data_IF_223224260512
#
_entry.id   IF_223224260512
#
_cell.length_a   1.000
_cell.length_b   1.000
_cell.length_c   1.000
_cell.angle_alpha   90.00
_cell.angle_beta   90.00
_cell.angle_gamma   90.00
#
_symmetry.space_group_name_H-M   'P 1'
#
loop_
_entity.id
_entity.type
_entity.pdbx_description
1 polymer ?
#
# COMPACT_ATOMS: atom_id res chain seq x y z
N UNK A 1 28.28 104.86 -3.60
CA UNK A 1 26.96 104.44 -2.83
C UNK A 1 26.29 103.67 -3.82
N UNK A 2 26.76 102.00 -4.27
CA UNK A 2 26.18 101.49 -4.90
C UNK A 2 26.35 99.85 -4.49
N UNK A 3 25.06 99.27 -4.24
CA UNK A 3 25.32 97.81 -3.75
C UNK A 3 25.23 96.83 -4.98
N UNK A 4 26.32 96.16 -5.39
CA UNK A 4 26.07 94.84 -5.82
C UNK A 4 25.48 93.82 -5.10
N UNK A 5 24.32 93.03 -5.99
CA UNK A 5 23.76 91.78 -4.97
C UNK A 5 23.68 90.94 -5.81
N UNK A 6 25.07 89.64 -5.94
CA UNK A 6 25.25 88.58 -6.46
C UNK A 6 24.05 87.39 -6.06
N UNK A 7 23.63 86.77 -7.04
CA UNK A 7 22.78 86.01 -6.94
C UNK A 7 23.17 84.43 -6.99
N UNK A 8 23.43 83.70 -6.20
CA UNK A 8 23.94 82.41 -6.25
C UNK A 8 22.63 81.23 -7.08
N UNK A 9 22.91 80.60 -7.66
CA UNK A 9 22.35 79.79 -8.30
C UNK A 9 22.45 78.11 -7.48
N UNK A 10 22.12 77.58 -6.71
CA UNK A 10 21.85 76.31 -6.22
C UNK A 10 21.10 75.25 -7.38
N UNK A 11 22.17 75.10 -7.91
CA UNK A 11 21.50 73.48 -8.54
C UNK A 11 20.95 72.19 -7.72
N UNK A 12 19.73 71.91 -7.99
CA UNK A 12 19.37 70.63 -7.07
C UNK A 12 19.55 69.66 -8.17
N UNK A 13 20.62 68.77 -7.57
CA UNK A 13 20.73 67.74 -8.11
C UNK A 13 19.66 66.54 -8.02
N UNK A 14 18.78 66.13 -8.85
CA UNK A 14 17.88 65.01 -8.42
C UNK A 14 18.67 63.28 -8.13
N UNK A 15 18.91 62.75 -7.57
CA UNK A 15 19.05 61.12 -7.31
C UNK A 15 18.19 60.44 -8.15
N UNK A 16 17.91 59.82 -8.90
CA UNK A 16 17.11 58.97 -9.16
C UNK A 16 17.22 57.76 -8.82
N UNK A 17 17.26 57.31 -7.87
CA UNK A 17 17.14 56.47 -6.94
C UNK A 17 16.45 54.89 -7.97
N UNK A 18 17.32 53.77 -8.77
CA UNK A 18 16.64 52.59 -9.23
C UNK A 18 16.37 51.64 -8.36
N UNK A 19 15.35 51.46 -7.60
CA UNK A 19 14.85 50.54 -6.73
C UNK A 19 15.08 49.25 -7.42
N UNK A 20 16.17 48.47 -7.89
CA UNK A 20 16.21 47.43 -8.30
C UNK A 20 15.18 46.63 -7.30
N UNK A 21 14.00 46.17 -8.29
CA UNK A 21 13.07 44.77 -7.67
C UNK A 21 13.91 44.16 -7.72
N UNK A 22 14.01 43.48 -6.90
CA UNK A 22 15.54 41.62 -6.22
C UNK A 22 13.61 41.14 -6.67
N UNK A 23 14.43 40.05 -7.49
CA UNK A 23 12.89 39.08 -7.99
C UNK A 23 12.90 38.31 -6.66
N UNK A 24 11.37 38.52 -6.46
CA UNK A 24 10.91 37.52 -5.18
C UNK A 24 11.54 36.40 -5.48
N UNK A 25 11.94 35.79 -4.36
CA UNK A 25 12.53 34.02 -4.06
C UNK A 25 11.28 34.02 -3.89
N UNK A 26 10.63 33.48 -5.13
CA UNK A 26 9.31 32.59 -5.12
C UNK A 26 9.70 31.38 -4.12
N UNK A 27 8.93 31.23 -2.69
CA UNK A 27 9.08 30.36 -1.79
C UNK A 27 8.25 29.16 -2.35
N UNK A 28 9.51 27.96 -2.76
CA UNK A 28 9.36 26.99 -3.46
C UNK A 28 7.63 26.28 -2.65
N UNK A 29 6.96 26.25 -3.48
CA UNK A 29 5.76 25.97 -3.22
C UNK A 29 5.81 24.36 -2.61
N UNK A 30 5.24 24.32 -1.87
CA UNK A 30 5.07 22.92 -1.01
C UNK A 30 3.96 21.98 -1.61
N UNK A 31 4.08 20.73 -1.89
CA UNK A 31 3.12 20.52 -1.92
C UNK A 31 2.51 18.90 -1.13
N UNK A 32 1.53 19.09 -0.09
CA UNK A 32 1.44 18.32 1.15
C UNK A 32 0.15 17.12 0.38
N UNK A 33 0.47 15.82 1.11
CA UNK A 33 0.17 14.97 1.10
C UNK A 33 -0.50 14.30 2.61
N UNK A 34 -1.26 13.79 3.39
CA UNK A 34 -1.93 13.10 4.25
C UNK A 34 -1.64 11.76 4.22
N UNK A 35 -0.95 10.90 4.90
CA UNK A 35 -0.91 9.51 5.25
C UNK A 35 -1.55 9.56 6.56
N UNK A 36 -2.23 8.46 6.42
CA UNK A 36 -3.02 7.57 7.27
C UNK A 36 -2.43 6.58 7.04
N UNK A 37 -1.84 5.79 8.27
CA UNK A 37 -1.58 4.60 8.87
C UNK A 37 -1.75 3.98 9.91
N UNK A 38 -1.50 2.71 10.14
CA UNK A 38 -1.35 2.09 11.68
C UNK A 38 0.11 2.59 12.37
N UNK A 39 0.27 3.07 12.99
CA UNK A 39 1.66 3.85 13.42
C UNK A 39 1.54 3.11 15.29
N UNK A 40 0.46 3.09 15.27
CA UNK A 40 0.67 2.12 16.69
C UNK A 40 -0.60 0.73 16.75
N UNK A 41 -0.82 0.85 17.56
CA UNK A 41 -1.71 -0.60 17.51
C UNK A 41 -1.25 -2.14 17.42
N UNK A 42 -1.90 -3.43 16.60
CA UNK A 42 -1.81 -4.27 16.42
C UNK A 42 -1.14 -4.58 14.73
N UNK A 43 -1.58 -3.48 14.24
CA UNK A 43 -0.57 -3.09 12.95
C UNK A 43 0.63 -2.30 12.62
N UNK A 44 1.01 -1.73 13.40
CA UNK A 44 2.04 -0.59 14.29
C UNK A 44 3.23 -1.57 12.87
N UNK A 45 3.73 -2.77 12.97
CA UNK A 45 4.89 -2.83 12.18
C UNK A 45 4.57 -2.29 10.65
N UNK A 46 3.65 -3.57 10.20
CA UNK A 46 3.58 -3.04 8.68
C UNK A 46 3.41 -1.44 8.50
N UNK A 47 2.69 -0.59 9.15
CA UNK A 47 2.11 0.91 9.26
C UNK A 47 3.31 1.80 9.31
N UNK A 48 4.62 1.33 9.95
CA UNK A 48 5.37 1.52 10.26
C UNK A 48 7.03 1.38 9.01
N UNK A 49 6.55 0.60 8.40
CA UNK A 49 7.12 -0.02 7.03
C UNK A 49 7.07 0.54 5.76
N UNK A 50 5.58 0.94 5.59
CA UNK A 50 5.01 1.49 4.82
C UNK A 50 4.88 3.03 5.19
N UNK A 51 5.16 3.78 6.16
CA UNK A 51 5.87 5.13 6.29
C UNK A 51 7.01 4.99 5.32
N UNK A 52 7.51 4.41 6.19
CA UNK A 52 9.55 4.35 5.55
C UNK A 52 9.64 4.27 4.22
N UNK A 53 8.69 3.07 3.46
CA UNK A 53 8.48 2.98 2.10
C UNK A 53 7.89 4.62 1.32
N UNK A 54 6.94 5.00 2.06
CA UNK A 54 6.43 6.77 1.81
C UNK A 54 7.63 7.57 1.65
N UNK A 55 8.20 7.50 2.66
CA UNK A 55 9.43 8.35 2.62
C UNK A 55 11.09 7.82 1.78
N UNK A 56 10.82 7.04 1.61
CA UNK A 56 11.99 6.65 0.25
C UNK A 56 11.14 7.68 -0.65
N UNK A 57 10.13 7.21 -1.15
CA UNK A 57 9.30 8.15 -2.65
C UNK A 57 9.75 9.48 -2.65
N UNK A 58 9.01 9.77 -1.29
CA UNK A 58 9.31 11.61 -1.38
C UNK A 58 10.80 11.59 -1.48
N UNK A 59 11.69 11.07 -1.41
CA UNK A 59 13.27 11.57 -1.20
C UNK A 59 13.44 10.94 -3.20
N UNK A 60 12.55 10.33 -3.65
CA UNK A 60 13.10 9.91 -5.26
C UNK A 60 12.46 10.80 -5.69
N UNK A 61 11.17 11.75 -5.82
CA UNK A 61 10.61 12.38 -5.95
C UNK A 61 11.25 13.64 -5.46
N UNK A 62 11.97 14.13 -4.78
CA UNK A 62 12.35 15.77 -4.36
C UNK A 62 13.68 15.75 -4.27
N UNK A 63 14.20 14.31 -4.31
CA UNK A 63 16.12 14.66 -5.21
C UNK A 63 16.17 13.74 -5.99
N UNK A 64 15.33 12.98 -7.09
CA UNK A 64 15.68 12.14 -8.03
C UNK A 64 16.92 11.07 -7.33
N UNK A 65 16.99 10.04 -8.70
CA UNK A 65 17.71 9.05 -8.98
C UNK A 65 17.76 8.75 -10.84
N UNK A 66 18.90 8.87 -11.06
CA UNK A 66 19.18 9.18 -12.50
C UNK A 66 18.53 7.55 -12.88
N UNK A 67 18.98 6.41 -11.78
CA UNK A 67 19.37 5.34 -12.73
C UNK A 67 17.52 4.77 -12.25
N UNK A 68 16.64 5.59 -11.88
CA UNK A 68 15.44 4.90 -12.46
C UNK A 68 14.76 5.68 -13.85
N UNK A 69 14.99 5.44 -14.48
CA UNK A 69 14.57 6.19 -15.78
C UNK A 69 13.29 5.84 -15.95
N UNK A 70 12.58 4.79 -15.59
CA UNK A 70 11.40 4.76 -16.46
C UNK A 70 9.88 4.70 -15.00
N UNK A 71 10.70 5.06 -14.17
CA UNK A 71 9.88 5.78 -13.04
C UNK A 71 9.58 6.92 -12.83
N UNK A 72 8.18 7.10 -12.89
CA UNK A 72 8.14 8.76 -13.14
C UNK A 72 8.30 9.34 -11.64
N UNK A 73 8.66 10.76 -11.82
CA UNK A 73 9.12 11.37 -11.16
C UNK A 73 10.31 11.54 -10.49
N UNK A 74 11.01 10.03 -10.46
CA UNK A 74 12.14 9.68 -10.28
C UNK A 74 13.27 10.20 -10.49
N UNK A 75 13.47 11.03 -11.87
CA UNK A 75 14.70 11.16 -12.12
C UNK A 75 14.91 12.76 -12.03
N UNK A 76 13.71 13.35 -12.00
CA UNK A 76 13.84 14.44 -11.28
C UNK A 76 14.08 15.40 -10.48
N UNK A 77 13.62 16.90 -9.81
CA UNK A 77 13.88 17.50 -8.87
C UNK A 77 12.40 18.11 -8.20
N UNK A 78 11.91 17.33 -7.82
CA UNK A 78 10.24 17.85 -7.55
C UNK A 78 9.44 17.90 -8.22
N UNK A 79 8.37 18.88 -8.53
CA UNK A 79 7.10 18.42 -9.45
C UNK A 79 6.96 19.04 -10.75
N UNK A 80 7.78 18.74 -11.87
CA UNK A 80 8.19 19.58 -12.79
C UNK A 80 6.53 20.69 -13.58
N UNK A 81 5.61 20.03 -13.26
CA UNK A 81 4.25 20.92 -13.76
C UNK A 81 4.06 21.67 -12.76
N UNK A 82 4.97 21.70 -11.41
CA UNK A 82 4.34 22.72 -10.61
C UNK A 82 6.17 23.72 -10.10
N UNK A 83 6.51 24.01 -11.19
CA UNK A 83 7.44 24.66 -11.23
C UNK A 83 8.60 24.32 -10.16
N UNK A 84 8.54 22.46 -9.68
CA UNK A 84 9.63 22.06 -9.24
C UNK A 84 9.14 22.17 -7.98
N UNK A 85 7.96 22.06 -7.39
CA UNK A 85 7.38 21.81 -5.97
C UNK A 85 8.23 20.87 -5.19
N UNK A 86 8.21 20.96 -3.85
CA UNK A 86 8.67 20.05 -3.07
C UNK A 86 7.28 19.01 -2.75
N UNK A 87 7.59 17.93 -2.79
CA UNK A 87 6.01 16.62 -1.91
C UNK A 87 6.97 17.01 -0.48
N UNK A 88 5.77 16.94 0.13
CA UNK A 88 5.74 17.22 1.69
C UNK A 88 5.04 16.10 2.07
N UNK A 89 5.12 15.17 3.34
CA UNK A 89 4.04 13.63 3.47
C UNK A 89 3.67 14.38 5.45
N UNK A 90 2.22 14.41 5.45
CA UNK A 90 1.69 14.35 6.90
C UNK A 90 1.20 13.17 7.31
N UNK A 91 2.35 12.78 8.00
CA UNK A 91 1.65 11.22 8.80
C UNK A 91 0.76 11.53 9.98
N UNK A 92 -0.48 10.56 10.08
CA UNK A 92 -0.99 10.53 10.71
C UNK A 92 -1.96 9.09 11.21
N UNK A 93 -1.29 8.85 12.55
CA UNK A 93 -1.49 7.24 13.02
C UNK A 93 -3.13 7.13 12.99
N UNK A 94 -3.53 6.24 12.67
CA UNK A 94 -5.50 5.87 12.93
C UNK A 94 -5.43 5.20 14.21
N UNK A 95 -4.09 4.40 14.78
CA UNK A 95 -4.24 3.64 15.89
C UNK A 95 -5.10 2.18 15.94
N UNK A 96 -5.35 1.90 14.81
CA UNK A 96 -5.82 0.82 14.31
C UNK A 96 -7.55 0.73 14.40
N UNK A 97 -7.94 1.99 14.79
CA UNK A 97 -9.52 1.87 15.00
C UNK A 97 -10.49 2.96 13.56
N UNK A 98 -11.38 2.37 13.41
CA UNK A 98 -12.55 3.70 12.52
C UNK A 98 -12.44 4.45 12.65
N UNK A 99 -12.33 5.20 14.32
CA UNK A 99 -13.03 6.52 14.74
C UNK A 99 -11.52 7.86 15.14
N UNK A 100 -10.24 6.77 15.16
CA UNK A 100 -9.00 7.64 14.85
C UNK A 100 -9.15 8.00 13.78
N UNK A 101 -9.04 6.57 12.53
CA UNK A 101 -8.67 7.17 10.72
C UNK A 101 -9.86 8.11 10.48
N UNK A 102 -10.93 8.26 10.86
CA UNK A 102 -12.47 9.16 10.45
C UNK A 102 -11.54 10.70 11.01
N UNK A 103 -10.94 10.71 12.40
CA UNK A 103 -10.42 11.96 12.93
C UNK A 103 -8.93 12.67 12.24
N UNK A 104 -8.32 11.79 12.14
CA UNK A 104 -7.16 12.07 11.62
C UNK A 104 -7.31 12.59 9.95
N UNK A 105 -8.46 11.81 9.10
CA UNK A 105 -8.82 12.37 8.20
C UNK A 105 -9.21 13.90 7.94
N UNK A 106 -10.54 14.31 9.05
CA UNK A 106 -11.05 15.41 9.39
C UNK A 106 -9.24 16.61 9.53
N UNK A 107 -8.59 16.19 10.27
CA UNK A 107 -7.57 16.57 10.80
C UNK A 107 -6.28 17.26 9.74
N UNK A 108 -6.18 15.86 8.97
CA UNK A 108 -5.07 16.59 7.55
C UNK A 108 -6.13 17.14 6.18
N UNK A 109 -7.70 17.47 6.19
CA UNK A 109 -7.98 18.12 5.37
C UNK A 109 -8.18 19.49 5.89
N UNK A 110 -8.45 19.88 7.31
CA UNK A 110 -8.95 21.13 7.62
C UNK A 110 -8.32 21.96 8.15
N UNK A 111 -7.35 20.79 9.01
CA UNK A 111 -6.00 21.45 10.02
C UNK A 111 -4.71 21.65 8.91
N UNK A 112 -4.64 20.77 8.49
CA UNK A 112 -3.00 20.42 7.90
C UNK A 112 -3.19 20.98 6.17
N UNK A 113 -4.52 21.02 5.76
CA UNK A 113 -4.72 21.47 4.51
C UNK A 113 -3.94 20.56 3.15
N UNK A 114 -4.07 19.36 3.67
CA UNK A 114 -3.77 18.62 2.16
C UNK A 114 -4.13 18.39 1.37
N UNK A 115 -3.78 18.57 -0.04
CA UNK A 115 -4.20 18.33 -1.29
C UNK A 115 -4.72 16.85 -2.06
N UNK A 116 -4.13 15.84 -0.97
CA UNK A 116 -4.58 14.39 -1.69
C UNK A 116 -4.81 13.56 -0.19
N UNK A 117 -4.77 12.35 -0.12
CA UNK A 117 -5.03 11.45 1.25
C UNK A 117 -4.18 9.99 0.78
N UNK A 118 -3.22 9.35 1.57
CA UNK A 118 -3.03 7.71 1.20
C UNK A 118 -3.30 7.53 2.18
N UNK A 119 -3.73 6.05 1.88
CA UNK A 119 -4.06 5.51 2.92
C UNK A 119 -5.39 4.30 2.56
N UNK A 120 -5.67 3.92 3.67
CA UNK A 120 -5.45 3.77 5.18
C UNK A 120 -4.87 2.53 5.85
N UNK A 121 -4.70 0.94 5.13
CA UNK A 121 -3.88 0.09 5.04
C UNK A 121 -5.07 -0.81 5.56
N UNK A 122 -5.83 -0.96 6.81
CA UNK A 122 -6.81 -1.29 7.08
C UNK A 122 -8.29 -1.25 6.55
N UNK A 123 -9.00 -2.08 6.07
CA UNK A 123 -10.07 -1.93 4.97
C UNK A 123 -10.81 -1.44 6.15
N UNK A 124 -11.25 -1.52 6.90
CA UNK A 124 -12.35 -0.93 7.76
C UNK A 124 -11.97 0.93 8.54
N UNK A 125 -11.10 1.30 8.61
CA UNK A 125 -10.48 2.31 8.39
C UNK A 125 -10.44 3.40 7.58
N UNK A 126 -10.12 2.39 6.04
CA UNK A 126 -10.28 3.31 4.52
C UNK A 126 -11.90 3.57 4.87
N UNK A 127 -13.09 2.90 5.14
CA UNK A 127 -13.85 2.87 4.89
C UNK A 127 -14.60 4.44 5.74
N UNK A 128 -14.21 4.47 7.02
CA UNK A 128 -14.42 5.80 7.41
C UNK A 128 -13.12 6.98 6.98
N UNK A 129 -12.30 6.80 6.86
CA UNK A 129 -11.55 7.95 6.62
C UNK A 129 -11.32 8.44 5.06
N UNK A 130 -11.99 7.61 4.15
CA UNK A 130 -12.52 7.86 2.66
C UNK A 130 -13.60 8.27 2.86
N UNK A 131 -14.68 8.53 3.56
CA UNK A 131 -16.10 8.96 3.55
C UNK A 131 -15.74 10.53 4.16
N UNK A 132 -14.88 10.70 4.78
CA UNK A 132 -14.18 12.05 5.07
C UNK A 132 -13.89 13.14 3.87
N UNK A 133 -12.70 12.42 3.34
CA UNK A 133 -12.43 12.66 2.07
C UNK A 133 -13.43 13.11 1.08
N UNK A 134 -14.14 12.23 0.85
CA UNK A 134 -15.36 12.57 -0.31
C UNK A 134 -16.27 13.53 0.14
N UNK A 135 -16.59 14.30 1.63
CA UNK A 135 -17.56 14.72 2.09
C UNK A 135 -17.02 16.20 1.66
N UNK A 136 -15.59 15.95 1.77
CA UNK A 136 -14.84 17.30 1.62
C UNK A 136 -14.30 17.85 0.49
N UNK A 137 -14.43 16.78 -0.75
CA UNK A 137 -13.99 16.66 -2.08
C UNK A 137 -12.27 16.91 -2.48
N UNK A 138 -11.73 15.82 -1.40
CA UNK A 138 -10.25 15.74 -0.88
C UNK A 138 -10.02 13.89 -1.82
N UNK A 139 -9.09 14.07 -2.95
CA UNK A 139 -8.92 13.13 -3.35
C UNK A 139 -8.01 12.00 -2.64
N UNK A 140 -8.80 10.94 -2.33
CA UNK A 140 -8.41 9.67 -1.71
C UNK A 140 -7.97 8.31 -2.67
N UNK A 141 -6.56 8.03 -2.01
CA UNK A 141 -6.21 6.83 -2.60
C UNK A 141 -5.56 5.87 -1.65
N UNK A 142 -5.97 4.48 -1.84
CA UNK A 142 -5.85 3.07 -0.64
C UNK A 142 -4.53 2.32 -2.07
N UNK A 143 -3.40 1.94 -1.67
CA UNK A 143 -2.99 1.47 -1.91
C UNK A 143 -3.13 0.09 -1.49
N UNK A 144 -3.63 -0.40 -0.34
CA UNK A 144 -3.50 -1.36 0.93
C UNK A 144 -5.32 -2.13 0.33
N UNK A 145 -5.84 -1.49 0.90
CA UNK A 145 -7.08 -1.93 1.19
C UNK A 145 -7.96 -2.72 0.02
N UNK A 146 -8.26 -3.85 0.50
CA UNK A 146 -8.66 -4.75 -0.31
C UNK A 146 -10.43 -5.60 -0.15
N UNK A 147 -11.10 -4.66 0.84
CA UNK A 147 -12.47 -4.72 0.85
C UNK A 147 -13.12 -4.49 -0.06
N UNK A 148 -13.92 -5.73 -1.18
CA UNK A 148 -14.86 -5.35 -2.23
C UNK A 148 -15.65 -4.53 -2.59
N UNK A 149 -16.53 -3.95 -1.00
CA UNK A 149 -17.41 -3.02 -1.03
C UNK A 149 -16.57 -1.37 -1.40
N UNK A 150 -15.65 -1.03 -0.87
CA UNK A 150 -14.75 0.02 -1.32
C UNK A 150 -14.82 1.21 -2.26
N UNK A 151 -14.84 0.20 -3.55
CA UNK A 151 -14.79 0.87 -4.95
C UNK A 151 -16.90 1.15 -5.34
N UNK A 152 -17.80 0.41 -4.44
CA UNK A 152 -18.90 -0.29 -4.74
C UNK A 152 -19.81 1.40 -4.40
N UNK A 153 -19.24 1.97 -3.43
CA UNK A 153 -19.87 2.79 -2.89
C UNK A 153 -20.57 3.42 -3.38
N UNK A 154 -20.04 4.61 -4.48
CA UNK A 154 -20.45 5.47 -5.44
C UNK A 154 -18.97 6.94 -5.36
N UNK A 155 -18.57 6.76 -4.78
CA UNK A 155 -17.49 7.80 -4.33
C UNK A 155 -16.63 8.77 -5.61
N UNK A 156 -16.87 9.38 -5.70
CA UNK A 156 -16.10 10.59 -7.13
C UNK A 156 -14.50 10.52 -7.04
N UNK A 157 -13.82 10.60 -5.04
CA UNK A 157 -12.90 11.21 -4.76
C UNK A 157 -12.05 10.10 -4.43
N UNK A 158 -12.62 8.69 -4.45
CA UNK A 158 -11.96 7.22 -4.14
C UNK A 158 -11.20 6.73 -5.04
N UNK A 159 -9.91 6.40 -5.47
CA UNK A 159 -8.81 5.62 -5.94
C UNK A 159 -8.52 4.54 -4.78
N UNK A 160 -8.44 3.27 -5.76
CA UNK A 160 -7.95 1.87 -5.04
C UNK A 160 -7.37 1.23 -6.67
N UNK A 161 -5.89 1.58 -5.67
CA UNK A 161 -4.33 0.90 -6.51
C UNK A 161 -4.45 -0.39 -6.84
N UNK A 162 -4.82 -1.28 -5.59
CA UNK A 162 -4.33 -2.89 -5.16
C UNK A 162 -5.36 -3.44 -6.23
N UNK A 163 -5.31 -4.89 -6.48
CA UNK A 163 -6.16 -5.50 -6.50
C UNK A 163 -7.58 -5.63 -5.52
N UNK A 164 -8.74 -6.13 -5.79
CA UNK A 164 -9.96 -6.53 -5.14
C UNK A 164 -9.91 -7.80 -4.63
N UNK A 165 -10.32 -7.90 -3.35
CA UNK A 165 -10.41 -8.98 -2.81
C UNK A 165 -10.94 -10.67 -4.01
N UNK A 166 -11.55 -9.97 -5.06
CA UNK A 166 -11.95 -11.32 -5.61
C UNK A 166 -10.83 -11.69 -6.57
N UNK A 167 -10.27 -10.71 -7.07
CA UNK A 167 -8.67 -11.04 -7.95
C UNK A 167 -8.11 -12.24 -7.11
N UNK A 168 -7.87 -12.14 -5.61
CA UNK A 168 -6.68 -12.85 -4.82
C UNK A 168 -7.82 -14.14 -4.89
N UNK A 169 -8.64 -14.15 -4.50
CA UNK A 169 -9.82 -15.38 -4.39
C UNK A 169 -10.02 -16.33 -5.54
N UNK A 170 -10.01 -15.57 -6.97
CA UNK A 170 -9.91 -16.46 -8.11
C UNK A 170 -8.59 -16.76 -8.55
N UNK A 171 -7.04 -16.44 -8.25
CA UNK A 171 -6.39 -17.03 -7.79
C UNK A 171 -5.78 -17.79 -6.97
N UNK A 172 -6.28 -18.14 -5.86
CA UNK A 172 -6.47 -18.99 -4.80
C UNK A 172 -7.41 -20.19 -5.67
N UNK A 173 -8.52 -20.27 -5.97
CA UNK A 173 -9.10 -20.80 -6.92
C UNK A 173 -8.01 -21.49 -7.57
N UNK A 174 -7.68 -20.97 -8.73
CA UNK A 174 -6.85 -21.70 -9.78
C UNK A 174 -6.04 -22.32 -9.68
N UNK A 175 -5.12 -21.89 -8.49
CA UNK A 175 -3.60 -22.03 -7.92
C UNK A 175 -4.08 -23.26 -7.02
N UNK A 176 -5.23 -23.67 -6.58
CA UNK A 176 -5.85 -25.17 -5.55
C UNK A 176 -5.98 -26.09 -6.94
N UNK A 177 -6.67 -25.50 -8.01
CA UNK A 177 -7.07 -26.64 -9.22
C UNK A 177 -5.97 -27.20 -9.28
N UNK A 178 -4.99 -26.48 -9.31
CA UNK A 178 -3.97 -26.60 -10.39
C UNK A 178 -3.03 -27.93 -9.49
N UNK A 179 -2.89 -27.37 -8.43
CA UNK A 179 -2.66 -28.21 -7.07
C UNK A 179 -3.14 -29.91 -6.96
N UNK A 180 -4.54 -29.68 -6.46
CA UNK A 180 -5.29 -30.58 -6.53
C UNK A 180 -4.69 -31.80 -8.03
N UNK A 181 -4.72 -31.22 -9.33
CA UNK A 181 -4.65 -32.01 -10.41
C UNK A 181 -3.27 -32.39 -10.50
N UNK A 182 -2.26 -31.52 -9.96
CA UNK A 182 -0.55 -32.82 -9.29
C UNK A 182 -0.91 -33.73 -8.75
N UNK A 183 -2.29 -34.07 -7.76
CA UNK A 183 -2.19 -35.09 -6.64
C UNK A 183 -2.21 -34.46 -5.08
N UNK A 184 -1.82 -33.18 -5.06
CA UNK A 184 -2.11 -32.68 -3.69
C UNK A 184 -3.31 -32.93 -3.26
N UNK A 185 -3.54 -32.86 -1.32
CA UNK A 185 -4.22 -32.92 -0.76
C UNK A 185 -5.34 -31.79 -0.59
N UNK A 186 -6.07 -31.29 -1.23
CA UNK A 186 -6.81 -30.14 -1.31
C UNK A 186 -8.34 -29.94 -1.91
N UNK A 187 -8.86 -31.29 -0.91
CA UNK A 187 -10.53 -31.05 -1.17
C UNK A 187 -11.29 -30.58 0.15
N UNK A 188 -10.35 -30.68 1.21
CA UNK A 188 -11.46 -30.05 2.73
C UNK A 188 -10.43 -28.46 2.78
N UNK A 189 -11.39 -27.46 2.66
CA UNK A 189 -10.89 -25.85 2.76
C UNK A 189 -11.51 -25.62 4.05
N UNK A 190 -10.61 -25.05 5.16
CA UNK A 190 -11.17 -24.34 6.31
C UNK A 190 -10.61 -22.36 5.79
N UNK A 191 -11.44 -21.13 6.03
CA UNK A 191 -10.76 -20.20 6.23
C UNK A 191 -10.93 -19.49 7.61
N UNK A 192 -9.87 -19.06 7.90
CA UNK A 192 -9.60 -18.69 9.23
C UNK A 192 -9.77 -16.97 9.47
N UNK A 193 -10.31 -16.12 9.63
CA UNK A 193 -10.59 -14.83 9.28
C UNK A 193 -10.86 -13.46 10.94
N UNK A 194 -10.21 -12.64 10.83
CA UNK A 194 -10.25 -11.83 11.89
C UNK A 194 -11.73 -10.84 11.34
N UNK A 195 -12.27 -10.23 12.38
CA UNK A 195 -13.88 -9.80 12.15
C UNK A 195 -13.97 -8.68 11.68
N UNK A 196 -13.08 -8.28 11.37
CA UNK A 196 -12.98 -6.47 10.85
C UNK A 196 -13.65 -6.54 9.54
N UNK A 197 -13.41 -5.59 8.71
CA UNK A 197 -14.36 -5.10 7.73
C UNK A 197 -12.81 -6.17 6.67
N UNK A 198 -12.17 -5.89 6.81
CA UNK A 198 -10.96 -6.83 6.20
C UNK A 198 -11.34 -8.47 5.90
N UNK A 199 -11.32 -9.17 6.98
CA UNK A 199 -11.73 -10.58 7.15
C UNK A 199 -12.75 -11.26 7.09
N UNK A 200 -13.43 -10.10 7.17
CA UNK A 200 -15.19 -10.52 7.30
C UNK A 200 -15.34 -10.59 5.47
N UNK A 201 -14.86 -9.56 4.38
CA UNK A 201 -15.23 -9.14 3.40
C UNK A 201 -14.86 -10.06 2.26
N UNK A 202 -13.10 -10.55 2.75
CA UNK A 202 -12.36 -11.42 1.72
C UNK A 202 -13.28 -13.06 2.18
N UNK A 203 -13.24 -13.19 3.68
CA UNK A 203 -13.62 -14.90 3.83
C UNK A 203 -14.71 -14.89 2.35
N UNK A 204 -15.56 -13.81 3.14
CA UNK A 204 -16.79 -13.89 2.25
C UNK A 204 -16.85 -14.54 0.24
N UNK A 205 -15.61 -13.28 -0.03
CA UNK A 205 -15.46 -12.79 -1.12
C UNK A 205 -15.27 -14.70 -2.01
N UNK A 206 -13.53 -15.16 -0.89
CA UNK A 206 -13.16 -16.54 -1.07
C UNK A 206 -14.63 -17.68 -1.49
N UNK A 207 -15.28 -17.30 0.05
CA UNK A 207 -16.40 -18.68 -0.21
C UNK A 207 -17.20 -18.34 -1.44
N UNK A 208 -17.47 -17.39 -1.55
CA UNK A 208 -18.22 -17.13 -2.90
C UNK A 208 -17.74 -17.60 -4.42
N UNK A 209 -16.39 -16.99 -4.37
CA UNK A 209 -15.76 -17.67 -5.18
C UNK A 209 -15.38 -19.12 -5.35
N UNK A 210 -14.90 -19.59 -4.62
CA UNK A 210 -14.62 -21.58 -4.25
C UNK A 210 -15.71 -22.00 -4.01
N UNK A 211 -16.99 -21.89 -4.18
CA UNK A 211 -18.38 -22.12 -3.99
C UNK A 211 -18.92 -22.06 -5.71
N UNK A 212 -18.61 -21.24 -6.33
CA UNK A 212 -18.97 -21.27 -7.49
C UNK A 212 -18.17 -22.09 -8.36
N UNK A 213 -16.37 -22.74 -8.02
CA UNK A 213 -15.60 -23.29 -8.75
C UNK A 213 -15.36 -23.95 -8.22
N UNK A 214 -16.58 -24.30 -7.30
CA UNK A 214 -16.35 -26.52 -7.04
C UNK A 214 -15.45 -26.75 -5.89
N UNK A 215 -14.85 -25.78 -5.13
CA UNK A 215 -13.99 -26.32 -3.73
C UNK A 215 -14.51 -26.18 -2.63
N UNK A 216 -14.93 -27.64 -1.96
CA UNK A 216 -15.20 -27.57 -0.93
C UNK A 216 -14.82 -26.94 0.23
N UNK A 217 -15.21 -25.76 0.16
CA UNK A 217 -15.11 -25.21 2.00
C UNK A 217 -16.11 -25.19 3.33
N UNK A 218 -15.28 -26.11 4.17
CA UNK A 218 -15.83 -27.07 5.13
C UNK A 218 -16.15 -26.57 6.14
N UNK A 219 -15.18 -25.43 6.53
CA UNK A 219 -15.52 -24.37 7.76
C UNK A 219 -14.96 -23.04 7.53
N UNK A 220 -15.81 -22.07 8.22
CA UNK A 220 -14.96 -20.53 8.24
C UNK A 220 -15.10 -20.42 9.84
N UNK A 221 -14.16 -19.64 10.03
CA UNK A 221 -13.68 -19.64 11.51
C UNK A 221 -13.57 -18.02 11.88
N UNK A 222 -14.63 -17.29 12.33
CA UNK A 222 -14.11 -15.72 12.59
C UNK A 222 -13.57 -15.69 14.27
N UNK A 223 -12.89 -15.00 14.38
CA UNK A 223 -12.29 -14.72 15.35
C UNK A 223 -12.07 -12.98 15.69
N UNK A 224 -12.38 -13.12 17.09
CA UNK A 224 -12.22 -11.39 17.49
C UNK A 224 -10.44 -10.71 16.81
N UNK A 225 -10.66 -9.74 16.02
CA UNK A 225 -9.06 -9.07 15.64
C UNK A 225 -8.76 -8.35 17.52
N UNK A 226 -6.98 -8.49 17.30
CA UNK A 226 -6.42 -7.93 18.79
C UNK A 226 -7.11 -9.49 19.88
N UNK A 227 -6.82 -10.65 19.50
CA UNK A 227 -7.85 -11.45 20.39
C UNK A 227 -6.04 -11.89 21.20
N UNK A 228 -5.81 -12.41 22.27
CA UNK A 228 -4.85 -12.40 23.36
C UNK A 228 -4.90 -14.38 22.93
N UNK A 229 -5.91 -14.96 22.53
CA UNK A 229 -6.20 -16.50 22.47
C UNK A 229 -7.12 -17.13 20.89
N UNK A 230 -6.10 -18.09 20.52
CA UNK A 230 -7.06 -18.53 19.40
C UNK A 230 -6.58 -20.11 19.14
N UNK A 231 -6.16 -20.32 20.63
CA UNK A 231 -6.34 -22.02 20.61
C UNK A 231 -7.76 -22.53 21.09
N UNK A 232 -8.68 -22.39 20.95
CA UNK A 232 -10.08 -23.04 20.57
C UNK A 232 -10.62 -22.89 18.83
N UNK A 233 -9.86 -21.38 18.36
CA UNK A 233 -9.54 -22.13 16.84
C UNK A 233 -8.54 -23.13 16.38
N UNK A 234 -7.46 -23.06 16.58
CA UNK A 234 -6.69 -23.83 16.07
C UNK A 234 -7.10 -25.60 16.91
N UNK A 235 -7.43 -25.69 17.89
CA UNK A 235 -8.15 -26.75 18.59
C UNK A 235 -9.42 -27.26 17.52
N UNK A 236 -10.04 -26.19 16.95
CA UNK A 236 -11.31 -26.68 16.30
C UNK A 236 -10.99 -27.22 14.62
N UNK A 237 -9.61 -26.52 14.03
CA UNK A 237 -8.67 -26.83 12.90
C UNK A 237 -8.74 -28.57 13.01
N UNK A 238 -7.58 -28.41 14.33
CA UNK A 238 -7.28 -30.17 14.41
C UNK A 238 -8.26 -30.88 14.72
N UNK A 239 -9.10 -30.71 15.16
CA UNK A 239 -10.53 -32.10 15.27
C UNK A 239 -10.98 -32.08 13.76
N UNK A 240 -11.28 -31.55 12.96
CA UNK A 240 -11.55 -31.28 11.39
C UNK A 240 -10.52 -31.73 10.73
N UNK A 241 -8.95 -31.29 10.92
CA UNK A 241 -8.28 -31.68 10.14
C UNK A 241 -8.00 -31.37 8.73
N UNK A 242 -8.85 -29.93 8.22
CA UNK A 242 -9.00 -29.63 6.96
C UNK A 242 -7.58 -29.77 5.88
N UNK A 243 -7.38 -29.78 4.99
CA UNK A 243 -6.52 -30.22 3.75
C UNK A 243 -5.88 -28.58 3.55
N UNK A 244 -6.47 -27.60 3.58
CA UNK A 244 -6.01 -26.71 3.40
C UNK A 244 -6.95 -25.47 4.60
N UNK A 245 -5.60 -24.54 4.83
CA UNK A 245 -6.39 -23.54 6.00
C UNK A 245 -5.95 -22.06 5.02
N UNK A 246 -6.92 -21.62 4.89
CA UNK A 246 -6.47 -19.70 4.79
C UNK A 246 -6.59 -19.10 5.81
N UNK A 247 -5.54 -18.11 6.31
CA UNK A 247 -5.94 -17.41 7.27
C UNK A 247 -5.95 -15.71 6.86
N UNK A 248 -6.92 -15.25 7.36
CA UNK A 248 -6.92 -13.79 6.63
C UNK A 248 -6.78 -13.03 8.29
N UNK A 249 -5.30 -12.40 8.23
CA UNK A 249 -4.71 -12.00 9.64
C UNK A 249 -3.88 -10.54 9.34
N UNK A 250 -3.92 -9.61 11.03
CA UNK A 250 -3.23 -8.56 10.97
C UNK A 250 -1.84 -9.85 11.95
N UNK A 251 -0.66 -8.81 12.18
CA UNK A 251 0.45 -9.29 12.35
C UNK A 251 0.67 -9.97 13.61
N UNK A 252 -0.09 -9.43 14.73
CA UNK A 252 -0.34 -10.17 16.02
C UNK A 252 -0.91 -11.06 15.99
N UNK A 253 -2.41 -11.30 15.25
CA UNK A 253 -3.10 -12.44 15.07
C UNK A 253 -2.40 -13.29 14.52
N UNK A 254 -1.38 -13.61 13.55
CA UNK A 254 -0.86 -14.33 12.88
C UNK A 254 0.45 -14.71 13.49
N UNK A 255 1.07 -13.65 14.46
CA UNK A 255 2.10 -14.51 15.35
C UNK A 255 1.47 -15.36 16.27
N UNK A 256 0.53 -15.22 16.38
CA UNK A 256 -0.60 -15.95 17.34
C UNK A 256 -0.77 -17.26 17.03
N UNK A 257 -1.35 -17.32 15.74
CA UNK A 257 -2.01 -18.23 15.30
C UNK A 257 -0.55 -19.30 14.71
N UNK A 258 0.46 -19.16 14.34
CA UNK A 258 1.64 -19.52 13.85
C UNK A 258 2.17 -20.30 15.49
N UNK A 259 2.21 -19.39 15.95
CA UNK A 259 3.26 -20.09 17.80
C UNK A 259 1.69 -21.03 18.12
N UNK A 260 0.80 -20.96 18.24
CA UNK A 260 -0.57 -21.69 18.33
C UNK A 260 -0.26 -23.13 17.79
N UNK A 261 -0.03 -22.97 16.38
CA UNK A 261 -0.30 -24.21 15.78
C UNK A 261 0.75 -25.37 16.08
N UNK A 262 1.95 -24.40 16.20
CA UNK A 262 3.19 -25.25 16.93
C UNK A 262 3.44 -25.93 17.83
N UNK A 263 2.49 -25.29 19.07
CA UNK A 263 2.65 -25.91 20.80
C UNK A 263 1.91 -26.65 20.22
N UNK A 264 0.76 -26.88 20.03
CA UNK A 264 -0.48 -28.44 19.70
C UNK A 264 0.09 -28.81 19.04
N UNK A 265 1.21 -28.78 18.06
CA UNK A 265 1.80 -30.09 17.03
C UNK A 265 0.95 -29.95 16.07
N UNK A 266 0.35 -29.42 15.27
CA UNK A 266 -0.74 -29.50 14.18
C UNK A 266 -0.38 -28.44 12.77
N UNK A 267 -0.30 -28.91 11.59
CA UNK A 267 -0.56 -28.28 10.88
C UNK A 267 -1.69 -28.61 9.33
N UNK A 268 -1.89 -28.02 8.61
CA UNK A 268 -2.68 -28.10 7.08
C UNK A 268 -1.35 -29.38 6.37
N UNK A 269 -1.87 -29.56 4.95
CA UNK A 269 -1.13 -29.71 3.82
C UNK A 269 -1.08 -28.61 3.20
N UNK A 270 -1.96 -27.50 3.16
CA UNK A 270 -1.37 -26.47 2.29
C UNK A 270 -1.82 -25.35 3.11
N UNK A 271 -0.93 -24.87 3.87
CA UNK A 271 -1.06 -23.36 4.86
C UNK A 271 -1.12 -22.32 3.46
N UNK A 272 -2.09 -21.41 3.41
CA UNK A 272 -2.36 -20.32 2.84
C UNK A 272 -2.41 -18.99 3.78
N UNK A 273 -1.90 -18.16 3.33
CA UNK A 273 -1.99 -16.72 3.68
C UNK A 273 -2.72 -15.58 3.07
N UNK A 274 -3.47 -14.59 3.67
CA UNK A 274 -4.01 -13.44 2.35
C UNK A 274 -3.28 -12.28 3.06
N UNK A 275 -2.15 -12.75 2.72
CA UNK A 275 -1.54 -10.97 3.32
C UNK A 275 -1.17 -10.17 4.26
N UNK A 276 -1.33 -9.24 4.40
CA UNK A 276 -1.17 -8.35 5.19
C UNK A 276 -0.03 -8.72 7.05
N UNK A 277 -0.89 -8.93 7.90
CA UNK A 277 0.20 -9.55 8.80
C UNK A 277 1.28 -10.54 8.97
N UNK A 278 1.10 -11.73 7.71
CA UNK A 278 1.84 -12.80 6.95
C UNK A 278 3.14 -12.13 6.15
N UNK A 279 2.71 -10.68 5.83
CA UNK A 279 4.17 -10.36 4.49
C UNK A 279 4.81 -9.32 5.77
N UNK A 280 4.38 -9.39 7.20
CA UNK A 280 5.35 -8.24 7.86
C UNK A 280 6.61 -9.12 8.20
N UNK A 281 7.62 -8.01 7.64
CA UNK A 281 8.83 -8.36 8.36
C UNK A 281 9.25 -9.05 9.80
N UNK A 282 8.24 -8.48 10.65
CA UNK A 282 8.60 -8.86 11.90
C UNK A 282 8.02 -9.66 12.07
N UNK A 283 7.06 -10.38 11.35
CA UNK A 283 6.02 -11.77 11.70
C UNK A 283 6.97 -12.63 11.26
N UNK A 284 7.52 -12.10 9.57
CA UNK A 284 8.69 -13.54 9.33
C UNK A 284 10.14 -14.20 10.73
N UNK A 285 10.30 -12.77 10.74
CA UNK A 285 11.70 -12.69 11.67
C UNK A 285 11.25 -13.34 12.96
N UNK A 286 10.05 -13.39 13.48
CA UNK A 286 9.61 -13.74 14.63
C UNK A 286 9.36 -15.40 14.59
N UNK A 287 9.01 -15.72 13.80
CA UNK A 287 8.24 -17.07 13.41
C UNK A 287 9.02 -17.85 12.96
N UNK A 288 10.43 -17.53 12.27
CA UNK A 288 11.76 -18.12 11.93
C UNK A 288 11.53 -19.24 11.26
N UNK A 289 11.67 -20.77 11.36
CA UNK A 289 11.51 -22.04 10.19
C UNK A 289 9.70 -22.36 10.59
N UNK A 290 8.92 -21.85 11.00
CA UNK A 290 7.37 -22.08 11.25
C UNK A 290 6.64 -21.80 10.42
N UNK A 291 7.00 -20.89 9.57
CA UNK A 291 6.27 -20.17 8.08
C UNK A 291 7.52 -20.91 6.93
N UNK A 292 8.09 -21.80 7.22
CA UNK A 292 8.70 -22.46 5.81
C UNK A 292 7.54 -23.31 5.06
N UNK A 293 7.32 -22.99 3.82
CA UNK A 293 6.81 -23.56 2.89
C UNK A 293 5.26 -22.27 3.09
N UNK A 294 5.21 -21.50 3.82
CA UNK A 294 3.62 -20.59 3.79
C UNK A 294 3.29 -20.23 2.66
N UNK A 295 2.33 -20.30 1.93
CA UNK A 295 1.83 -19.96 0.76
C UNK A 295 1.14 -18.39 1.19
N UNK A 296 1.68 -17.02 0.62
CA UNK A 296 1.06 -15.93 0.37
C UNK A 296 1.09 -15.45 -0.68
N UNK A 297 -0.21 -14.26 -0.92
CA UNK A 297 -0.51 -13.67 -2.21
C UNK A 297 0.48 -12.25 -1.89
N UNK A 298 1.28 -12.09 -3.17
CA UNK A 298 2.04 -10.90 -2.84
C UNK A 298 1.80 -9.55 -4.64
N UNK A 299 1.47 -8.15 -4.72
CA UNK A 299 1.63 -7.81 -5.52
C UNK A 299 3.18 -7.31 -5.35
N UNK A 300 3.93 -7.57 -5.27
CA UNK A 300 5.45 -7.05 -5.39
C UNK A 300 6.46 -8.56 -4.79
N UNK A 301 7.25 -8.24 -6.23
CA UNK A 301 8.47 -9.38 -5.62
C UNK A 301 9.75 -8.39 -6.48
N UNK A 302 10.70 -8.62 -5.73
CA UNK A 302 12.19 -7.76 -6.32
C UNK A 302 12.67 -7.53 -7.77
N UNK A 303 11.89 -8.87 -8.43
CA UNK A 303 12.27 -9.15 -9.83
C UNK A 303 13.95 -9.06 -9.91
N UNK A 304 14.01 -8.80 -11.07
CA UNK A 304 15.69 -9.06 -11.40
C UNK A 304 16.47 -8.05 -11.53
N UNK A 305 17.79 -8.30 -10.88
CA UNK A 305 18.65 -7.38 -10.99
C UNK A 305 18.75 -6.06 -11.91
N UNK A 306 18.74 -4.88 -11.67
CA UNK A 306 18.27 -3.73 -12.67
C UNK A 306 17.23 -3.39 -12.88
N UNK A 307 16.16 -4.15 -12.67
CA UNK A 307 14.53 -3.51 -12.64
C UNK A 307 14.36 -2.72 -11.83
N UNK A 308 13.23 -1.68 -12.38
CA UNK A 308 12.90 -0.87 -11.00
C UNK A 308 12.54 -1.45 -9.69
N UNK A 309 11.59 -2.40 -9.89
CA UNK A 309 11.45 -3.10 -8.22
C UNK A 309 12.74 -3.55 -7.66
N UNK A 310 13.97 -4.02 -8.12
CA UNK A 310 14.97 -4.28 -7.89
C UNK A 310 15.95 -3.27 -7.40
N UNK A 311 15.87 -2.49 -8.13
CA UNK A 311 16.65 -1.03 -7.53
C UNK A 311 15.75 0.11 -6.31
N UNK A 312 14.92 -0.10 -6.41
CA UNK A 312 13.78 0.71 -5.13
C UNK A 312 13.80 0.01 -3.94
N UNK A 313 14.07 -1.67 -4.04
CA UNK A 313 13.78 -2.41 -3.16
C UNK A 313 15.51 -2.49 -2.38
N UNK A 314 16.57 -2.17 -2.75
CA UNK A 314 18.22 -2.09 -2.48
C UNK A 314 18.06 -0.26 -1.66
N UNK A 315 17.64 0.58 -2.61
CA UNK A 315 16.99 1.58 -2.14
C UNK A 315 16.51 1.24 -0.50
N UNK A 316 15.34 0.60 -0.47
CA UNK A 316 14.52 0.32 1.03
C UNK A 316 15.74 -0.20 1.80
N UNK A 317 15.97 -1.45 1.70
CA UNK A 317 17.30 -1.77 2.03
C UNK A 317 18.33 -1.03 3.05
N UNK A 318 19.02 -0.37 2.27
CA UNK A 318 19.90 0.26 2.14
C UNK A 318 19.62 1.47 3.45
N UNK A 319 17.86 1.81 3.33
CA UNK A 319 17.91 2.98 3.96
C UNK A 319 17.64 2.23 5.48
N UNK A 320 16.57 1.32 5.79
CA UNK A 320 16.17 0.42 6.56
C UNK A 320 16.35 -0.77 7.34
N UNK A 321 17.44 -1.40 6.68
CA UNK A 321 17.84 -2.59 6.57
C UNK A 321 17.17 -3.53 6.48
N UNK A 322 15.92 -3.36 5.36
CA UNK A 322 14.83 -4.16 5.43
C UNK A 322 14.77 -4.26 3.86
N UNK A 323 14.03 -5.29 3.15
CA UNK A 323 13.55 -5.26 2.14
C UNK A 323 12.08 -4.77 2.05
N UNK A 324 11.30 -4.43 0.97
CA UNK A 324 10.19 -3.67 0.93
C UNK A 324 9.27 -5.07 1.09
N UNK A 325 8.48 -5.12 1.93
CA UNK A 325 7.40 -6.35 1.54
C UNK A 325 6.13 -5.80 0.84
N UNK A 326 5.36 -6.29 0.18
CA UNK A 326 4.21 -6.47 -0.06
C UNK A 326 3.26 -4.79 -0.05
N UNK A 327 2.82 -4.89 1.16
CA UNK A 327 2.28 -3.76 1.67
C UNK A 327 3.42 -2.35 1.79
N UNK A 328 4.39 -2.39 2.11
CA UNK A 328 4.95 -0.99 1.70
C UNK A 328 5.33 -0.87 0.65
N UNK A 329 6.04 -1.62 -0.25
CA UNK A 329 5.95 -1.45 -1.82
C UNK A 329 4.60 -0.81 -2.77
N UNK A 330 3.64 -1.51 -2.05
CA UNK A 330 2.28 -0.93 -2.65
C UNK A 330 2.33 0.55 -1.98
N UNK A 331 2.03 1.08 -0.97
CA UNK A 331 2.15 2.62 -0.27
C UNK A 331 3.16 3.39 -1.03
N UNK A 332 4.37 2.66 -1.09
CA UNK A 332 5.24 3.59 -1.93
C UNK A 332 4.69 4.12 -3.27
N UNK A 333 4.45 3.26 -4.03
CA UNK A 333 3.65 3.29 -5.47
C UNK A 333 2.37 3.79 -5.40
N UNK A 334 1.70 3.66 -4.24
CA UNK A 334 0.29 4.56 -3.74
C UNK A 334 0.73 6.32 -4.35
N UNK A 335 2.05 6.28 -3.31
CA UNK A 335 2.74 7.81 -3.37
C UNK A 335 2.72 8.19 -4.83
N UNK A 336 3.56 7.46 -5.51
CA UNK A 336 4.29 7.91 -6.94
C UNK A 336 2.34 7.82 -7.90
N UNK A 337 1.87 7.47 -7.83
CA UNK A 337 0.55 7.72 -8.00
C UNK A 337 -0.47 8.83 -7.89
N UNK A 338 -0.16 9.58 -6.82
CA UNK A 338 -0.30 10.89 -6.22
C UNK A 338 0.22 11.65 -6.59
N UNK A 339 1.52 11.49 -6.72
CA UNK A 339 2.22 12.56 -7.10
C UNK A 339 2.47 12.66 -8.69
N UNK A 340 2.64 12.01 -9.43
CA UNK A 340 2.44 12.01 -10.95
C UNK A 340 1.21 12.32 -11.03
N UNK A 341 0.07 12.23 -10.46
CA UNK A 341 -1.30 12.82 -10.99
C UNK A 341 -1.43 14.37 -10.48
N UNK A 342 -1.19 14.98 -9.72
CA UNK A 342 -0.85 15.86 -9.07
C UNK A 342 0.22 17.07 -10.22
N UNK A 343 1.66 16.28 -10.14
CA UNK A 343 2.26 16.81 -11.39
C UNK A 343 1.18 16.82 -12.89
N UNK A 344 0.78 16.07 -13.63
CA UNK A 344 0.13 16.02 -14.42
C UNK A 344 -0.57 17.16 -14.67
N UNK A 345 -1.63 17.24 -13.53
CA UNK A 345 -2.70 18.26 -13.39
C UNK A 345 -1.93 19.85 -13.21
N UNK A 346 -1.04 19.56 -13.14
CA UNK A 346 -0.05 21.09 -13.18
C UNK A 346 -1.06 22.19 -12.01
N UNK A 347 -1.28 21.47 -10.86
CA UNK A 347 -2.19 22.15 -10.05
C UNK A 347 -2.47 21.65 -8.66
N UNK A 348 -2.12 22.31 -7.34
CA UNK A 348 -3.03 22.03 -6.25
C UNK A 348 -4.24 21.94 -6.47
N UNK A 349 -5.19 21.95 -7.28
CA UNK A 349 -7.14 22.49 -7.51
C UNK A 349 -6.97 20.98 -6.79
N UNK A 350 -8.22 20.11 -5.72
CA UNK A 350 -8.20 18.68 -5.53
C UNK A 350 -9.50 18.20 -6.53
N UNK A 351 -10.09 19.29 -7.51
CA UNK A 351 -10.71 18.77 -8.30
C UNK A 351 -10.03 18.70 -10.06
N UNK A 352 -8.89 19.09 -9.80
CA UNK A 352 -7.81 19.09 -11.21
C UNK A 352 -7.01 18.00 -10.81
N UNK A 353 -6.49 17.59 -9.20
CA UNK A 353 -6.03 16.28 -8.92
C UNK A 353 -7.23 14.84 -8.81
N UNK A 354 -8.39 15.17 -8.81
CA UNK A 354 -8.88 13.88 -8.77
C UNK A 354 -8.93 14.00 -10.53
N UNK A 355 -9.01 14.62 -11.01
CA UNK A 355 -9.36 14.68 -12.95
C UNK A 355 -8.42 14.16 -13.63
N UNK A 356 -6.91 13.92 -12.54
CA UNK A 356 -5.65 13.62 -13.28
C UNK A 356 -5.60 12.07 -12.94
N UNK A 357 -5.95 12.08 -11.36
CA UNK A 357 -6.20 10.66 -11.21
C UNK A 357 -6.82 9.76 -11.81
N UNK A 358 -7.96 9.90 -12.09
CA UNK A 358 -9.05 9.43 -13.08
C UNK A 358 -8.58 9.12 -14.50
N UNK A 359 -7.70 9.80 -15.09
CA UNK A 359 -7.02 9.91 -16.39
C UNK A 359 -5.39 8.96 -16.26
N UNK A 360 -5.49 8.51 -14.91
CA UNK A 360 -4.07 7.57 -14.84
C UNK A 360 -4.04 6.66 -15.62
N UNK A 361 -3.01 6.50 -16.43
CA UNK A 361 -2.53 5.33 -17.81
C UNK A 361 -1.06 5.25 -17.51
N UNK A 362 -0.37 4.48 -16.27
CA UNK A 362 1.12 4.05 -16.26
C UNK A 362 0.66 2.65 -17.08
N UNK A 363 2.57 2.37 -17.32
CA UNK A 363 2.63 0.94 -18.05
C UNK A 363 3.16 0.51 -16.88
N UNK A 364 3.28 -1.26 -17.06
CA UNK A 364 4.00 -1.90 -16.19
C UNK A 364 5.48 -1.86 -15.50
N UNK A 365 6.21 -1.06 -16.77
CA UNK A 365 7.53 -0.53 -16.46
C UNK A 365 8.07 0.50 -15.94
N UNK A 366 6.66 1.43 -15.43
CA UNK A 366 6.12 2.54 -14.64
C UNK A 366 6.31 2.44 -13.42
N UNK A 367 6.18 1.14 -12.68
CA UNK A 367 5.70 0.64 -11.37
C UNK A 367 6.34 -0.01 -10.60
N UNK A 368 6.61 0.30 -9.69
CA UNK A 368 7.62 -0.92 -8.92
C UNK A 368 6.60 -1.65 -8.15
N UNK A 369 5.67 -1.67 -8.06
CA UNK A 369 4.72 -3.30 -7.85
C UNK A 369 4.96 -3.87 -8.72
N UNK A 370 4.39 -5.37 -9.24
CA UNK A 370 4.21 -6.37 -10.30
C UNK A 370 2.73 -5.73 -10.95
N UNK A 371 2.23 -5.22 -11.01
CA UNK A 371 1.13 -4.64 -11.60
C UNK A 371 1.55 -4.67 -13.17
N UNK A 372 0.23 -4.76 -14.00
CA UNK A 372 0.24 -4.83 -15.48
C UNK A 372 0.42 -3.25 -15.39
N UNK A 373 0.04 -2.14 -14.96
CA UNK A 373 0.03 -0.77 -15.13
C UNK A 373 -0.81 -0.31 -13.45
N UNK A 374 -1.04 0.95 -14.08
CA UNK A 374 -2.07 1.87 -13.46
C UNK A 374 -3.16 2.41 -14.47
N UNK A 375 -4.58 2.21 -13.96
CA UNK A 375 -5.53 2.57 -14.74
C UNK A 375 -6.80 2.28 -14.07
N UNK A 376 -7.48 3.30 -13.78
CA UNK A 376 -8.49 3.78 -12.77
C UNK A 376 -9.98 3.72 -13.52
N UNK A 377 -10.81 2.38 -13.34
CA UNK A 377 -12.16 2.30 -13.90
C UNK A 377 -13.26 3.62 -13.12
N UNK A 378 -14.06 3.71 -13.79
CA UNK A 378 -15.60 4.62 -13.43
C UNK A 378 -15.93 4.73 -12.08
N UNK A 379 -15.24 3.32 -11.07
CA UNK A 379 -15.51 3.25 -9.83
C UNK A 379 -14.35 3.72 -8.93
N UNK A 380 -13.28 3.65 -9.62
CA UNK A 380 -11.56 4.05 -9.16
C UNK A 380 -10.96 2.85 -8.53
N UNK A 381 -11.43 1.95 -8.72
CA UNK A 381 -11.15 0.86 -9.47
C UNK A 381 -9.83 0.46 -10.23
N UNK A 382 -8.15 0.17 -10.26
CA UNK A 382 -7.00 -0.01 -10.61
C UNK A 382 -7.12 -1.46 -11.92
N UNK A 383 -8.15 -1.27 -12.95
CA UNK A 383 -8.07 -2.59 -13.33
C UNK A 383 -6.72 -3.30 -14.53
N UNK A 384 -5.66 -2.80 -13.79
CA UNK A 384 -4.45 -3.38 -13.94
C UNK A 384 -3.16 -4.04 -13.21
N UNK A 385 -4.21 -3.70 -11.76
CA UNK A 385 -3.83 -4.42 -10.73
C UNK A 385 -3.54 -5.80 -11.04
N UNK A 386 -2.43 -6.34 -10.22
CA UNK A 386 -2.59 -8.19 -10.84
C UNK A 386 -1.15 -8.69 -8.94
N UNK A 387 -2.24 -10.05 -9.22
CA UNK A 387 -0.81 -10.27 -8.10
C UNK A 387 -0.13 -11.67 -8.00
N UNK A 388 0.54 -11.77 -7.25
CA UNK A 388 1.40 -13.32 -7.90
C UNK A 388 1.22 -13.93 -6.32
N UNK A 389 1.22 -15.53 -6.46
CA UNK A 389 1.29 -16.62 -5.64
C UNK A 389 2.57 -16.52 -5.00
N UNK A 390 3.20 -16.43 -3.92
CA UNK A 390 4.36 -16.92 -3.04
C UNK A 390 4.49 -17.78 -2.12
N UNK A 391 5.90 -18.13 -1.86
CA UNK A 391 5.92 -18.89 -0.76
C UNK A 391 6.94 -19.02 -0.47
N UNK A 392 7.01 -19.06 0.72
CA UNK A 392 8.09 -18.90 1.89
C UNK A 392 9.44 -20.06 1.72
N UNK A 393 10.70 -19.52 1.25
CA UNK A 393 11.50 -20.54 1.20
C UNK A 393 12.59 -19.77 1.10
N UNK A 394 13.16 -20.48 2.77
CA UNK A 394 14.98 -20.11 3.13
C UNK A 394 15.00 -18.62 3.71
N UNK A 395 13.73 -18.43 3.87
CA UNK A 395 13.35 -17.42 4.92
C UNK A 395 12.87 -16.18 3.85
N UNK A 396 12.56 -16.45 2.56
CA UNK A 396 11.91 -15.31 1.61
C UNK A 396 10.90 -15.36 1.01
N UNK A 397 10.32 -15.00 0.71
CA UNK A 397 8.68 -15.00 -0.41
C UNK A 397 9.49 -15.32 -1.62
N UNK A 398 8.99 -16.05 -2.22
CA UNK A 398 9.79 -16.79 -3.45
C UNK A 398 8.28 -16.56 -4.78
N UNK A 399 7.91 -15.99 -5.81
CA UNK A 399 6.97 -15.96 -6.54
C UNK A 399 7.28 -17.67 -7.09
N UNK A 400 5.68 -18.09 -7.03
CA UNK A 400 5.85 -20.02 -7.46
C UNK A 400 4.91 -19.92 -8.48
N UNK A 401 3.77 -19.20 -8.44
CA UNK A 401 2.66 -19.01 -9.53
C UNK A 401 2.36 -17.76 -9.61
N UNK A 402 1.65 -17.59 -11.09
CA UNK A 402 1.76 -18.26 -12.41
C UNK A 402 3.00 -18.97 -13.03
N UNK A 403 3.38 -20.11 -13.52
CA UNK A 403 4.01 -20.19 -14.07
C UNK A 403 4.86 -19.76 -14.78
N UNK A 404 4.75 -18.95 -15.41
CA UNK A 404 5.49 -17.46 -16.26
C UNK A 404 5.52 -16.45 -15.69
N UNK A 405 5.26 -16.31 -14.41
CA UNK A 405 6.11 -15.14 -13.56
C UNK A 405 6.88 -16.09 -12.44
N UNK A 406 6.67 -17.31 -12.04
CA UNK A 406 7.41 -18.01 -10.81
C UNK A 406 9.25 -18.17 -11.04
N UNK A 407 9.68 -17.82 -9.88
CA UNK A 407 11.08 -17.69 -9.89
C UNK A 407 11.92 -19.03 -9.25
N UNK A 408 11.23 -19.24 -8.49
CA UNK A 408 10.92 -20.96 -7.24
C UNK A 408 9.77 -22.14 -7.69
N UNK A 409 10.40 -23.53 -7.75
CA UNK A 409 9.09 -24.17 -7.68
C UNK A 409 8.39 -24.62 -6.70
N UNK A 410 7.16 -24.69 -6.38
CA UNK A 410 6.09 -24.97 -5.39
C UNK A 410 6.14 -26.10 -4.85
N UNK A 411 6.58 -25.65 -3.14
CA UNK A 411 7.31 -27.06 -2.49
C UNK A 411 5.77 -27.52 -1.49
N UNK A 412 5.31 -28.74 -1.76
CA UNK A 412 3.87 -29.05 -0.72
C UNK A 412 4.38 -30.47 -0.45
N UNK A 413 3.72 -31.14 0.61
CA UNK A 413 3.01 -30.12 2.03
C UNK A 413 3.97 -29.54 2.22
N UNK A 414 2.84 -28.37 3.12
CA UNK A 414 3.28 -26.83 3.86
C UNK A 414 4.70 -28.20 4.69
N UNK A 415 5.79 -27.56 5.13
CA UNK A 415 6.67 -27.96 5.60
C UNK A 415 6.70 -27.67 7.52
N UNK A 416 6.30 -26.17 7.65
CA UNK A 416 6.20 -25.95 8.87
C UNK A 416 7.82 -26.20 9.70
N UNK A 417 7.54 -26.09 11.27
CA UNK A 417 8.09 -26.67 12.24
C UNK A 417 8.89 -28.31 11.78
#
# INVERSE_FOLDING_TARGET
MFFSRSGSFAGLAVALIWLAAAPDASAQQTVKIGAIYPLSGNAASAGNFSKAAIELAVDLINNGNPDLKDLPLATGKGLPGLGGAKLEVVFADNQGTPAAGQNQALRLITEERVHAIIGAYQSGITVTASAMSERHGIPFLTPESVAANLTERGFKWFFRATPVAGDFARAYSAFLKEQKAAGQKASSIAIVNENTEYGTSVATVIREVFAKDGHAVTQVIPYSANTTDVQPQVLQLKEKNPDVVIFISYTSDALLYAKTMKDLNWKPSILIADNAGFNDPSFVKASGSIVEGLINRSSFAPGKAGSVSALVNEMNKKKTGNDLDDPSARALQGLLIIAEAINRAGSTDPAKIQAALRATDLKANQVVTGYNGVKFDEKGQNVLASSLITQMQNGQYVPVWPKDKAAGDIRLPYKGW
#
